data_IF_688330584146
#
_entry.id   IF_688330584146
#
_cell.length_a   1.000
_cell.length_b   1.000
_cell.length_c   1.000
_cell.angle_alpha   90.00
_cell.angle_beta   90.00
_cell.angle_gamma   90.00
#
_symmetry.space_group_name_H-M   'P 1'
#
loop_
_entity.id
_entity.type
_entity.pdbx_description
1 polymer ?
#
# COMPACT_ATOMS: atom_id res chain seq x y z
N UNK A 1 7.85 -19.43 9.40
CA UNK A 1 6.93 -20.01 7.95
C UNK A 1 6.62 -18.91 7.35
N UNK A 2 6.01 -18.16 7.78
CA UNK A 2 5.68 -16.85 7.40
C UNK A 2 6.90 -15.91 6.33
N UNK A 3 8.15 -16.07 6.85
CA UNK A 3 9.02 -15.00 6.36
C UNK A 3 9.30 -15.63 5.00
N UNK A 4 9.30 -17.49 4.83
CA UNK A 4 9.78 -17.76 3.43
C UNK A 4 8.16 -17.65 2.70
N UNK A 5 7.13 -17.70 2.81
CA UNK A 5 6.22 -17.39 1.94
C UNK A 5 6.36 -15.32 1.74
N UNK A 6 6.20 -14.84 2.75
CA UNK A 6 6.58 -13.65 1.89
C UNK A 6 7.95 -12.93 1.15
N UNK A 7 8.77 -14.04 1.27
CA UNK A 7 10.41 -13.94 0.55
C UNK A 7 9.81 -14.58 -0.65
N UNK A 8 9.08 -15.93 -0.66
CA UNK A 8 8.59 -15.59 -2.51
C UNK A 8 7.00 -14.57 -2.67
N UNK A 9 6.44 -14.08 -2.29
CA UNK A 9 5.96 -13.08 -2.69
C UNK A 9 6.49 -11.75 -3.16
N UNK A 10 7.94 -11.10 -2.60
CA UNK A 10 8.28 -10.16 -1.98
C UNK A 10 9.00 -9.77 -3.78
N UNK A 11 9.35 -10.47 -4.72
CA UNK A 11 9.61 -10.05 -5.98
C UNK A 11 9.02 -9.99 -7.06
N UNK A 12 7.27 -10.62 -6.31
CA UNK A 12 6.41 -9.89 -7.82
C UNK A 12 5.70 -8.60 -7.29
N UNK A 13 6.19 -7.98 -5.69
CA UNK A 13 5.57 -6.85 -5.08
C UNK A 13 6.79 -5.66 -6.11
N UNK A 14 7.79 -6.13 -6.28
CA UNK A 14 9.15 -5.31 -6.28
C UNK A 14 9.32 -5.58 -7.77
N UNK A 15 8.73 -6.42 -8.72
CA UNK A 15 8.40 -6.03 -9.92
C UNK A 15 7.30 -5.44 -10.38
N UNK A 16 6.46 -5.16 -9.67
CA UNK A 16 5.08 -4.12 -9.87
C UNK A 16 5.37 -2.94 -9.88
N UNK A 17 6.37 -2.82 -8.48
CA UNK A 17 6.62 -1.48 -8.09
C UNK A 17 7.65 -0.65 -9.66
N UNK A 18 8.66 -1.57 -9.73
CA UNK A 18 9.53 -1.08 -10.86
C UNK A 18 8.78 -0.58 -12.28
N UNK A 19 7.77 -1.45 -12.33
CA UNK A 19 6.68 -1.12 -13.67
C UNK A 19 6.15 -0.43 -13.62
N UNK A 20 5.55 0.16 -12.44
CA UNK A 20 4.88 0.94 -11.87
C UNK A 20 5.48 2.44 -12.22
N UNK A 21 6.37 2.62 -11.40
CA UNK A 21 7.87 3.70 -11.34
C UNK A 21 8.15 3.96 -12.89
N UNK A 22 8.05 3.44 -13.58
CA UNK A 22 8.25 3.56 -14.88
C UNK A 22 6.97 4.37 -16.05
N UNK A 23 6.35 5.22 -15.11
CA UNK A 23 5.35 6.06 -15.19
C UNK A 23 5.45 7.22 -14.62
N UNK A 24 6.36 7.16 -13.25
CA UNK A 24 6.74 8.68 -12.70
C UNK A 24 7.32 9.86 -14.10
N UNK A 25 6.96 10.60 -13.73
CA UNK A 25 6.96 11.60 -14.83
C UNK A 25 6.55 11.39 -16.08
N UNK A 26 5.68 10.51 -16.61
CA UNK A 26 5.02 10.23 -17.44
C UNK A 26 3.88 11.32 -18.03
N UNK A 27 3.66 11.83 -16.81
CA UNK A 27 2.22 12.83 -16.91
C UNK A 27 2.36 14.02 -17.71
N UNK A 28 1.61 13.99 -18.87
CA UNK A 28 1.25 14.98 -19.49
C UNK A 28 0.67 16.52 -19.09
N UNK A 29 1.05 17.79 -19.04
CA UNK A 29 0.64 19.11 -18.85
C UNK A 29 0.93 19.25 -17.38
N UNK A 30 -0.50 19.68 -16.47
CA UNK A 30 -0.46 20.26 -14.99
C UNK A 30 -0.04 19.39 -14.13
N UNK A 31 0.80 18.21 -14.82
CA UNK A 31 0.71 16.82 -13.62
C UNK A 31 2.06 15.98 -13.89
N UNK A 32 2.99 16.58 -14.37
CA UNK A 32 4.00 16.50 -15.11
C UNK A 32 5.09 16.55 -13.86
N UNK A 33 4.83 17.23 -12.37
CA UNK A 33 5.73 17.32 -10.88
C UNK A 33 4.76 16.10 -10.62
N UNK A 34 4.23 15.53 -10.74
CA UNK A 34 3.79 14.49 -9.76
C UNK A 34 4.24 12.82 -10.11
N UNK A 35 4.72 12.23 -9.16
CA UNK A 35 5.15 11.13 -9.15
C UNK A 35 4.12 9.69 -9.17
N UNK A 36 3.46 9.97 -10.21
CA UNK A 36 2.26 9.10 -9.97
C UNK A 36 2.20 7.63 -9.91
N UNK A 37 3.34 6.82 -10.11
CA UNK A 37 3.63 5.54 -10.45
C UNK A 37 4.09 5.08 -9.30
N UNK A 38 4.85 5.88 -8.19
CA UNK A 38 5.07 5.94 -6.48
C UNK A 38 3.89 6.00 -5.97
N UNK A 39 2.96 6.67 -6.86
CA UNK A 39 1.72 7.20 -5.73
C UNK A 39 0.80 5.54 -5.69
N UNK A 40 0.55 5.22 -7.31
CA UNK A 40 -0.12 4.32 -7.26
C UNK A 40 0.27 2.83 -6.32
N UNK A 41 1.31 2.52 -6.86
CA UNK A 41 2.40 1.97 -6.21
C UNK A 41 1.86 1.73 -4.61
N UNK A 42 2.50 2.51 -3.83
CA UNK A 42 1.69 2.77 -2.23
C UNK A 42 0.45 2.67 -2.15
N UNK A 43 -0.33 3.44 -3.41
CA UNK A 43 -1.89 3.32 -2.79
C UNK A 43 -2.54 1.83 -2.93
N UNK A 44 -1.91 1.03 -3.38
CA UNK A 44 -2.28 0.04 -3.86
C UNK A 44 -1.86 -1.18 -3.34
N UNK A 45 -0.66 -1.00 -2.67
CA UNK A 45 -0.49 -1.97 -1.40
C UNK A 45 -1.15 -1.50 -0.09
N UNK A 46 -1.38 -0.17 -0.02
CA UNK A 46 -2.52 0.10 1.41
C UNK A 46 -3.92 -0.53 0.85
N UNK A 47 -4.11 -0.72 0.33
CA UNK A 47 -5.78 -1.47 -0.32
C UNK A 47 -5.42 -3.24 -0.42
N UNK A 48 -4.48 -3.24 -0.91
CA UNK A 48 -3.98 -5.30 -0.76
C UNK A 48 -3.79 -5.27 0.74
N UNK A 49 -3.41 -4.67 1.73
CA UNK A 49 -2.74 -4.79 2.94
C UNK A 49 -4.00 -4.56 3.37
N UNK A 50 -5.00 -3.38 3.58
CA UNK A 50 -6.10 -3.46 4.81
C UNK A 50 -7.09 -4.63 4.07
N UNK A 51 -6.99 -4.88 2.80
CA UNK A 51 -8.44 -5.79 2.35
C UNK A 51 -7.87 -7.41 2.90
N UNK A 52 -6.55 -7.86 2.94
CA UNK A 52 -6.22 -9.21 3.59
C UNK A 52 -6.05 -8.43 5.33
N UNK A 53 -5.80 -7.43 5.60
CA UNK A 53 -6.04 -7.69 7.55
C UNK A 53 -7.73 -7.14 7.64
N UNK A 54 -8.67 -6.71 6.82
CA UNK A 54 -9.81 -7.39 7.20
C UNK A 54 -10.35 -8.85 7.23
N UNK A 55 -9.54 -9.51 6.48
CA UNK A 55 -9.80 -10.98 5.91
C UNK A 55 -9.14 -12.08 7.14
N UNK A 56 -7.90 -11.70 7.73
CA UNK A 56 -7.59 -11.96 9.17
C UNK A 56 -8.30 -11.43 10.07
N UNK A 57 -9.00 -10.40 9.95
CA UNK A 57 -9.67 -10.04 11.35
C UNK A 57 -11.07 -11.03 11.77
N UNK A 58 -11.58 -11.80 10.94
CA UNK A 58 -12.38 -12.85 10.68
C UNK A 58 -12.29 -14.42 11.19
N UNK A 59 -10.27 -14.42 11.06
CA UNK A 59 -10.18 -15.47 11.21
C UNK A 59 -10.39 -15.95 13.10
N UNK A 60 -10.49 -16.76 13.70
CA UNK A 60 -9.72 -17.19 15.07
C UNK A 60 -8.53 -16.48 15.57
N UNK A 61 -8.62 -16.25 16.28
CA UNK A 61 -6.90 -16.15 16.75
C UNK A 61 -6.22 -17.29 17.03
N UNK A 62 -5.26 -18.03 16.58
CA UNK A 62 -4.66 -19.01 16.51
C UNK A 62 -3.19 -18.93 16.96
N UNK A 63 -2.68 -19.48 17.73
CA UNK A 63 -1.25 -19.06 18.15
C UNK A 63 -0.34 -19.49 17.35
N UNK A 64 0.66 -18.85 16.98
CA UNK A 64 1.72 -18.69 16.16
C UNK A 64 2.18 -19.92 15.70
N UNK A 65 2.49 -20.69 16.32
CA UNK A 65 2.51 -22.44 15.97
C UNK A 65 1.20 -22.93 15.13
N UNK A 66 0.21 -22.53 15.34
CA UNK A 66 -0.83 -22.99 14.57
C UNK A 66 -1.37 -22.70 13.52
N UNK A 67 -0.74 -21.90 13.07
CA UNK A 67 -1.40 -20.63 11.55
C UNK A 67 -1.58 -21.70 10.70
N UNK A 68 -2.98 -21.56 10.28
CA UNK A 68 -3.71 -22.60 8.86
C UNK A 68 -2.65 -21.92 7.99
N UNK A 69 -2.72 -22.89 6.72
CA UNK A 69 -2.03 -22.16 5.58
C UNK A 69 -2.81 -21.09 4.98
N UNK A 70 -3.59 -21.16 5.29
CA UNK A 70 -4.42 -19.58 4.97
C UNK A 70 -3.96 -18.62 5.44
N UNK A 71 -3.87 -18.56 6.93
CA UNK A 71 -3.83 -17.19 7.60
C UNK A 71 -2.02 -17.00 7.07
N UNK A 72 -1.46 -18.05 7.15
CA UNK A 72 0.45 -18.18 6.47
C UNK A 72 0.45 -17.42 5.10
N UNK A 73 -0.42 -17.78 4.25
CA UNK A 73 -0.29 -17.20 2.80
C UNK A 73 -0.84 -15.91 2.88
N UNK A 74 -2.29 -15.18 3.68
CA UNK A 74 -2.43 -13.89 3.59
C UNK A 74 -1.44 -12.67 4.46
N UNK A 75 -1.39 -13.27 5.44
CA UNK A 75 -0.09 -12.48 5.97
C UNK A 75 1.22 -12.89 5.33
N UNK A 76 1.67 -13.85 4.30
CA UNK A 76 2.79 -13.92 3.72
C UNK A 76 3.02 -12.78 2.51
N UNK A 77 1.19 -13.06 2.02
CA UNK A 77 1.26 -11.76 0.92
C UNK A 77 0.98 -10.28 1.15
N UNK A 78 0.23 -10.10 2.56
CA UNK A 78 0.62 -8.65 3.40
C UNK A 78 1.95 -8.26 3.06
N UNK A 79 2.87 -9.10 4.06
CA UNK A 79 4.14 -8.48 4.83
C UNK A 79 5.06 -8.78 3.48
N UNK A 80 5.17 -9.47 2.59
CA UNK A 80 5.98 -9.92 1.18
C UNK A 80 5.23 -8.75 -0.02
N UNK A 81 4.49 -9.56 -0.58
CA UNK A 81 3.88 -8.35 -1.95
C UNK A 81 3.53 -7.25 -1.54
N UNK A 82 2.76 -6.89 -0.91
CA UNK A 82 1.85 -5.45 -0.70
C UNK A 82 3.04 -4.55 0.16
N UNK A 83 4.41 -5.36 1.39
CA UNK A 83 5.60 -4.49 1.32
C UNK A 83 6.25 -4.49 0.75
N UNK A 84 6.91 -4.86 -0.34
CA UNK A 84 7.63 -4.41 -1.19
C UNK A 84 6.96 -3.98 -2.70
N UNK A 85 5.42 -3.83 -2.51
CA UNK A 85 5.10 -2.70 -3.68
C UNK A 85 5.14 -1.50 -2.98
N UNK A 86 5.10 -1.46 -1.84
CA UNK A 86 5.34 -0.43 -1.14
C UNK A 86 6.73 0.41 -1.19
N UNK A 87 7.08 1.71 -1.04
CA UNK A 87 7.92 2.15 -0.84
C UNK A 87 8.12 3.27 0.25
N UNK A 88 8.73 3.69 0.77
CA UNK A 88 8.84 5.17 1.56
C UNK A 88 10.03 5.59 1.38
N UNK A 89 11.53 5.06 0.46
CA UNK A 89 12.66 5.41 0.71
C UNK A 89 12.17 6.54 -0.96
N UNK A 90 11.93 5.87 -1.84
CA UNK A 90 11.94 6.42 -3.40
C UNK A 90 10.61 8.04 -2.69
N UNK A 91 9.64 7.31 -2.07
CA UNK A 91 8.63 8.85 -1.67
C UNK A 91 9.24 9.75 -1.23
N UNK A 92 10.31 9.51 0.13
CA UNK A 92 10.86 10.76 0.43
C UNK A 92 12.18 10.93 -0.22
N UNK A 93 12.53 10.40 -1.37
CA UNK A 93 13.20 11.12 -2.31
C UNK A 93 12.34 12.01 -3.05
N UNK A 94 11.47 11.67 -3.76
CA UNK A 94 10.96 12.36 -4.52
C UNK A 94 10.02 13.55 -3.80
N UNK A 95 9.96 13.69 -2.67
CA UNK A 95 9.17 14.72 -1.67
C UNK A 95 10.23 15.62 -1.56
N UNK A 96 11.55 15.03 -0.74
CA UNK A 96 12.78 16.08 -0.49
C UNK A 96 12.80 16.85 -2.26
N UNK A 97 12.98 15.82 -3.56
CA UNK A 97 13.12 16.85 -4.72
C UNK A 97 12.46 17.60 -4.96
N UNK A 98 11.27 17.39 -4.68
CA UNK A 98 9.77 18.45 -5.42
C UNK A 98 9.93 19.74 -3.89
N UNK A 99 10.57 19.30 -3.13
CA UNK A 99 10.67 20.64 -1.96
C UNK A 99 11.71 21.35 -2.33
N UNK A 100 12.69 20.91 -2.74
CA UNK A 100 14.04 21.36 -2.85
C UNK A 100 13.95 21.99 -4.87
N UNK A 101 13.14 21.59 -5.59
CA UNK A 101 12.85 21.94 -6.71
C UNK A 101 11.68 22.96 -7.06
N UNK A 102 10.92 22.77 -6.63
CA UNK A 102 9.89 23.83 -6.40
C UNK A 102 9.33 25.01 -5.55
N UNK A 103 9.88 25.60 -4.93
CA UNK A 103 9.52 26.03 -3.31
C UNK A 103 8.77 26.93 -3.18
N UNK A 104 8.36 27.59 -4.44
CA UNK A 104 7.13 28.78 -4.33
C UNK A 104 5.88 27.98 -3.79
N UNK A 105 5.57 27.20 -3.81
CA UNK A 105 4.01 26.62 -4.12
C UNK A 105 4.05 25.08 -2.92
N UNK A 106 4.81 24.61 -1.93
CA UNK A 106 5.08 23.49 -1.94
C UNK A 106 4.47 22.72 -2.28
N UNK A 107 4.64 22.27 -3.46
CA UNK A 107 4.39 20.74 -3.93
C UNK A 107 4.69 19.55 -3.16
N UNK A 108 5.91 19.45 -2.88
CA UNK A 108 6.60 18.09 -1.92
C UNK A 108 5.50 18.29 -0.87
N UNK A 109 5.09 19.41 -0.05
CA UNK A 109 4.34 19.54 0.90
C UNK A 109 2.81 18.45 0.56
N UNK A 110 2.48 19.54 -0.43
CA UNK A 110 0.72 19.17 -1.39
C UNK A 110 0.72 17.41 -1.68
N UNK A 111 1.50 16.74 -2.36
CA UNK A 111 1.84 15.52 -2.70
C UNK A 111 2.37 14.51 -0.87
N UNK A 112 3.06 14.93 -0.16
CA UNK A 112 3.00 14.20 0.72
C UNK A 112 1.98 13.96 1.85
N UNK A 113 1.20 14.85 1.82
CA UNK A 113 -0.10 14.80 2.85
C UNK A 113 -1.37 14.48 2.03
N UNK A 114 -1.28 14.80 0.42
CA UNK A 114 -2.26 14.45 -0.18
C UNK A 114 -2.25 12.89 -0.36
N UNK A 115 -1.01 12.44 -0.67
CA UNK A 115 -0.72 11.00 -0.38
C UNK A 115 -1.35 9.88 0.67
N UNK A 116 -0.66 10.59 1.99
CA UNK A 116 -1.25 10.09 3.28
C UNK A 116 -2.63 10.72 3.66
N UNK A 117 -3.06 11.15 3.16
CA UNK A 117 -4.50 11.72 3.54
C UNK A 117 -5.13 10.62 2.96
N UNK A 118 -5.09 10.38 1.51
CA UNK A 118 -5.63 9.82 0.10
C UNK A 118 -5.34 7.90 0.78
N UNK A 119 -4.33 7.73 1.60
CA UNK A 119 -4.47 5.69 1.74
C UNK A 119 -5.10 6.21 3.07
N UNK A 120 -4.88 6.81 4.00
CA UNK A 120 -5.95 6.79 5.05
C UNK A 120 -7.25 6.98 4.78
N UNK A 121 -8.23 7.98 4.15
CA UNK A 121 -9.42 7.55 3.91
C UNK A 121 -9.67 6.53 3.00
N UNK A 122 -8.77 5.77 2.16
CA UNK A 122 -8.71 4.62 1.65
C UNK A 122 -9.58 3.52 2.53
N UNK A 123 -8.20 3.60 3.39
CA UNK A 123 -8.20 2.47 4.55
C UNK A 123 -9.09 2.60 5.49
N UNK A 124 -9.75 3.65 5.71
CA UNK A 124 -10.89 3.88 6.61
C UNK A 124 -12.37 3.28 5.71
N UNK A 125 -12.41 3.97 4.46
CA UNK A 125 -14.01 3.26 4.00
C UNK A 125 -13.73 1.77 3.55
N UNK A 126 -12.71 1.36 3.52
CA UNK A 126 -12.72 -0.26 2.98
C UNK A 126 -12.89 -0.81 4.63
N UNK A 127 -12.31 -0.32 5.12
CA UNK A 127 -12.02 -1.23 6.85
C UNK A 127 -14.15 -0.89 7.45
N UNK A 128 -14.51 0.43 7.22
CA UNK A 128 -15.69 0.88 7.24
C UNK A 128 -16.78 0.14 6.60
N UNK A 129 -16.66 -0.44 5.05
CA UNK A 129 -17.71 -0.95 4.06
C UNK A 129 -17.00 -2.84 5.12
N UNK A 130 -16.06 -2.81 5.54
CA UNK A 130 -16.38 -4.15 5.66
C UNK A 130 -17.19 -4.67 7.02
N UNK A 131 -16.82 -3.70 7.86
CA UNK A 131 -17.37 -4.05 8.93
C UNK A 131 -19.33 -4.21 9.10
N UNK A 132 -19.29 -3.16 8.26
CA UNK A 132 -20.94 -2.91 8.06
C UNK A 132 -21.62 -4.06 7.71
N UNK A 133 -20.77 -4.79 6.32
CA UNK A 133 -20.96 -6.10 5.96
C UNK A 133 -20.97 -7.47 6.59
N UNK A 134 -20.14 -7.45 8.14
CA UNK A 134 -19.90 -8.19 8.84
C UNK A 134 -20.77 -8.22 10.03
N UNK A 135 -21.65 -6.45 10.30
CA UNK A 135 -23.00 -6.21 11.29
C UNK A 135 -24.40 -6.85 10.56
N UNK A 136 -24.53 -6.79 9.48
CA UNK A 136 -25.51 -7.26 8.25
C UNK A 136 -25.18 -8.99 8.24
N UNK A 137 -24.29 -9.80 8.31
CA UNK A 137 -23.80 -10.82 8.20
C UNK A 137 -24.13 -11.76 9.82
N UNK A 138 -24.57 -11.21 10.49
CA UNK A 138 -24.31 -11.40 12.44
C UNK A 138 -26.18 -11.46 12.55
N UNK A 139 -26.98 -10.89 11.68
CA UNK A 139 -28.36 -10.63 12.07
C UNK A 139 -29.12 -11.34 11.17
#
# INVERSE_FOLDING_TARGET
QMLFISGLFAPFGALLRWKLGGLNGKLSGQWKWLPIGTLTANVLACIISISLQCRLYNMPDQPEDEFTWQTLMLKGLQTGFAGCLSTVSTFVAETTGLMSALPKDAWGCKYSFGSLGLCCLISVAIFSLFAINEEDSRD
#
